data_IF_527922043877
#
_entry.id   IF_527922043877
#
_cell.length_a   1.000
_cell.length_b   1.000
_cell.length_c   1.000
_cell.angle_alpha   90.00
_cell.angle_beta   90.00
_cell.angle_gamma   90.00
#
_symmetry.space_group_name_H-M   'P 1'
#
loop_
_entity.id
_entity.type
_entity.pdbx_description
1 polymer ?
#
# COMPACT_ATOMS: atom_id res chain seq x y z
N UNK A 1 13.18 -0.42 1.54
CA UNK A 1 12.64 0.37 0.61
C UNK A 1 11.99 -0.80 -0.52
N UNK A 2 11.06 -1.07 -0.72
CA UNK A 2 10.05 -1.50 -2.09
C UNK A 2 9.33 -0.35 -3.00
N UNK A 3 9.43 0.13 -4.25
CA UNK A 3 8.32 0.28 -4.77
C UNK A 3 7.89 0.06 -5.98
N UNK A 4 6.35 -0.52 -6.43
CA UNK A 4 5.75 -0.94 -7.22
C UNK A 4 5.08 0.13 -8.11
N UNK A 5 5.45 -0.14 -9.79
CA UNK A 5 4.89 1.03 -10.34
C UNK A 5 4.04 0.16 -11.68
N UNK A 6 2.69 0.48 -11.99
CA UNK A 6 2.11 -0.04 -13.14
C UNK A 6 0.70 0.47 -13.43
N UNK A 7 -0.22 0.22 -14.28
CA UNK A 7 -1.54 0.52 -14.26
C UNK A 7 -2.31 0.35 -13.07
N UNK A 8 -2.36 -1.01 -13.13
CA UNK A 8 -2.71 -2.18 -11.75
C UNK A 8 -1.54 -2.57 -11.17
N UNK A 9 -1.43 -2.32 -9.45
CA UNK A 9 -0.04 -3.27 -8.83
C UNK A 9 -0.71 -3.54 -7.64
N UNK A 10 0.39 -4.51 -7.27
CA UNK A 10 0.00 -5.45 -5.62
C UNK A 10 1.38 -4.97 -4.70
N UNK A 11 1.37 -4.88 -3.63
CA UNK A 11 2.51 -4.79 -2.87
C UNK A 11 2.40 -5.26 -1.63
N UNK A 12 3.23 -6.03 -1.22
CA UNK A 12 2.95 -6.79 0.48
C UNK A 12 4.16 -5.94 1.35
N UNK A 13 3.95 -5.03 2.28
CA UNK A 13 5.06 -4.78 3.46
C UNK A 13 5.37 -5.96 4.22
N UNK A 14 6.07 -6.50 4.54
CA UNK A 14 6.56 -7.92 5.54
C UNK A 14 6.90 -7.01 6.49
N UNK A 15 7.25 -7.43 7.93
CA UNK A 15 7.56 -7.25 8.59
C UNK A 15 8.56 -6.02 9.00
N UNK A 16 8.22 -5.03 9.75
CA UNK A 16 9.87 -4.05 9.68
C UNK A 16 9.90 -3.48 8.02
N UNK A 17 9.13 -3.91 7.29
CA UNK A 17 9.36 -3.11 5.77
C UNK A 17 9.02 -2.26 5.27
N UNK A 18 9.24 -1.27 4.13
CA UNK A 18 8.44 -0.31 3.67
C UNK A 18 9.03 -0.38 2.54
N UNK A 19 7.08 -0.15 1.82
CA UNK A 19 6.81 -0.43 0.52
C UNK A 19 6.02 1.04 -0.07
N UNK A 20 6.18 1.32 -1.55
CA UNK A 20 5.30 2.17 -1.98
C UNK A 20 4.49 1.54 -3.20
N UNK A 21 3.50 1.85 -3.59
CA UNK A 21 2.69 1.19 -4.68
C UNK A 21 2.11 1.95 -5.22
N UNK A 22 2.42 2.44 -6.82
CA UNK A 22 1.75 3.35 -7.58
C UNK A 22 1.34 2.94 -8.78
N UNK A 23 -0.37 3.78 -8.77
CA UNK A 23 -0.62 2.98 -10.39
C UNK A 23 -2.00 3.41 -10.30
N UNK A 24 -3.09 3.20 -11.54
CA UNK A 24 -4.57 3.95 -11.96
C UNK A 24 -5.26 2.76 -10.62
N UNK A 25 -4.79 1.53 -10.35
CA UNK A 25 -5.74 0.35 -9.38
C UNK A 25 -4.50 0.02 -8.45
N UNK A 26 -4.72 0.20 -7.38
CA UNK A 26 -3.20 -0.19 -6.07
C UNK A 26 -3.75 -0.34 -5.17
N UNK A 27 -3.60 -1.99 -4.83
CA UNK A 27 -3.51 -2.75 -3.50
C UNK A 27 -2.34 -2.99 -2.54
N UNK A 28 -2.48 -2.62 -1.56
CA UNK A 28 -1.56 -3.27 -1.22
C UNK A 28 -1.90 -3.79 0.81
N UNK A 29 -0.78 -4.51 1.35
CA UNK A 29 -0.89 -5.19 2.62
C UNK A 29 0.37 -4.65 3.64
N UNK A 30 0.25 -4.42 4.96
CA UNK A 30 0.95 -4.48 5.53
C UNK A 30 1.02 -5.15 6.89
N UNK A 31 2.19 -5.90 7.33
CA UNK A 31 2.38 -6.49 8.53
C UNK A 31 2.81 -5.83 9.97
N UNK A 32 2.39 -6.40 10.59
CA UNK A 32 2.75 -5.54 12.18
C UNK A 32 3.88 -5.06 11.87
N UNK A 33 4.60 -3.98 12.30
CA UNK A 33 5.78 -3.20 12.39
C UNK A 33 6.29 -2.88 11.05
N UNK A 34 5.19 -2.96 9.90
CA UNK A 34 5.90 -2.38 8.31
C UNK A 34 4.93 -1.44 8.33
N UNK A 35 5.48 -0.72 7.29
CA UNK A 35 4.90 0.90 6.62
C UNK A 35 4.68 0.15 4.95
N UNK A 36 3.41 1.15 5.06
CA UNK A 36 3.07 0.97 3.44
C UNK A 36 2.37 2.01 3.00
N UNK A 37 2.19 2.31 1.99
CA UNK A 37 1.14 3.34 1.15
C UNK A 37 1.12 3.23 -0.33
N UNK A 38 -0.37 3.84 -0.72
CA UNK A 38 -0.12 3.49 -1.96
C UNK A 38 -0.92 4.91 -2.52
N UNK A 39 -0.42 4.89 -3.68
CA UNK A 39 -0.95 6.39 -4.79
C UNK A 39 -1.78 5.76 -6.31
N UNK A 40 -2.91 6.05 -6.81
CA UNK A 40 -3.71 5.92 -7.62
C UNK A 40 -5.19 6.39 -7.58
N UNK A 41 -5.91 6.16 -8.47
CA UNK A 41 -7.18 6.77 -8.86
C UNK A 41 -8.14 5.75 -8.01
N UNK A 42 -7.89 4.57 -7.80
CA UNK A 42 -8.19 3.89 -6.97
C UNK A 42 -7.13 3.07 -6.34
N UNK A 43 -7.37 3.10 -4.92
CA UNK A 43 -6.52 2.68 -3.63
C UNK A 43 -7.38 1.34 -2.63
N UNK A 44 -7.11 0.13 -2.66
CA UNK A 44 -7.19 -0.31 -1.76
C UNK A 44 -6.15 -1.14 -0.50
N UNK A 45 -6.10 -1.17 0.74
CA UNK A 45 -5.23 -0.91 1.26
C UNK A 45 -5.34 -2.39 2.84
N UNK A 46 -4.91 -2.88 3.17
CA UNK A 46 -4.82 -3.80 4.78
C UNK A 46 -3.69 -3.80 5.27
N UNK A 47 -4.00 -3.45 6.64
CA UNK A 47 -3.11 -3.05 7.48
C UNK A 47 -3.51 -3.98 9.10
N UNK A 48 -2.43 -4.82 9.29
CA UNK A 48 -2.57 -5.61 10.43
C UNK A 48 -2.47 -4.89 11.80
N UNK A 49 -2.55 -4.81 12.65
CA UNK A 49 -2.40 -3.89 13.86
C UNK A 49 -1.22 -3.95 14.12
N UNK A 50 -0.69 -2.19 14.48
CA UNK A 50 0.52 -2.17 14.72
C UNK A 50 1.51 -1.80 13.06
N UNK A 51 0.64 -2.01 11.97
CA UNK A 51 1.24 -1.39 10.71
C UNK A 51 1.01 -0.16 10.67
N UNK A 52 2.04 0.98 9.72
CA UNK A 52 1.59 2.20 9.48
C UNK A 52 1.69 1.99 8.00
N UNK A 53 0.20 2.93 7.82
CA UNK A 53 -0.35 2.95 6.37
C UNK A 53 -1.09 4.10 5.55
N UNK A 54 -0.71 4.57 4.51
CA UNK A 54 -1.41 5.71 3.95
C UNK A 54 -1.73 5.69 2.44
N UNK A 55 -2.41 5.68 2.12
CA UNK A 55 -3.34 6.16 0.79
C UNK A 55 -3.42 7.40 0.41
N UNK A 56 -3.31 7.69 -1.04
CA UNK A 56 -3.74 9.25 -1.87
C UNK A 56 -3.90 8.06 -3.20
N UNK A 57 -5.31 8.25 -3.01
CA UNK A 57 -5.99 8.42 -4.04
C UNK A 57 -7.74 9.22 -4.14
N UNK A 58 -8.83 8.84 -5.39
CA UNK A 58 -10.15 9.42 -5.65
C UNK A 58 -10.86 8.49 -4.82
N UNK A 59 -10.88 7.27 -5.20
CA UNK A 59 -11.62 6.23 -3.84
C UNK A 59 -10.54 5.44 -3.28
N UNK A 60 -10.41 5.59 -2.28
CA UNK A 60 -9.73 5.04 -1.04
C UNK A 60 -10.89 3.99 -0.02
N UNK A 61 -10.30 2.80 0.06
CA UNK A 61 -10.76 1.57 0.65
C UNK A 61 -9.77 1.27 2.14
N UNK A 62 -9.87 1.44 3.22
CA UNK A 62 -9.07 0.87 3.89
C UNK A 62 -9.31 -0.01 5.15
#
# INVERSE_FOLDING_TARGET
MAENKGRNTLEWAGTGGVAENKGRNTLERAEPGGEAGNKGRNTLEWAEPGAGTGNKGRNTLE
#
